data_IF_254311835601
#
_entry.id   IF_254311835601
#
_cell.length_a   1.000
_cell.length_b   1.000
_cell.length_c   1.000
_cell.angle_alpha   90.00
_cell.angle_beta   90.00
_cell.angle_gamma   90.00
#
_symmetry.space_group_name_H-M   'P 1'
#
loop_
_entity.id
_entity.type
_entity.pdbx_description
1 polymer ?
#
# COMPACT_ATOMS: atom_id res chain seq x y z
N UNK A 1 57.38 -43.23 10.73
CA UNK A 1 56.96 -42.18 12.31
C UNK A 1 55.34 -42.20 12.20
N UNK A 2 54.91 -43.24 13.43
CA UNK A 2 53.36 -43.28 12.94
C UNK A 2 52.53 -41.81 12.98
N UNK A 3 52.12 -41.69 11.72
CA UNK A 3 50.74 -40.56 11.76
C UNK A 3 49.38 -41.55 13.08
N UNK A 4 49.67 -41.30 13.77
CA UNK A 4 48.13 -41.83 14.55
C UNK A 4 47.54 -40.71 14.14
N UNK A 5 46.27 -41.05 13.19
CA UNK A 5 44.71 -39.91 13.14
C UNK A 5 44.15 -38.94 13.81
N UNK A 6 43.94 -37.73 14.04
CA UNK A 6 43.76 -36.99 14.72
C UNK A 6 42.24 -37.33 15.26
N UNK A 7 41.49 -38.07 14.44
CA UNK A 7 40.26 -38.35 14.51
C UNK A 7 40.51 -39.27 15.72
N UNK A 8 41.18 -40.56 16.43
CA UNK A 8 40.94 -41.25 17.77
C UNK A 8 41.31 -40.32 18.70
N UNK A 9 42.20 -39.12 18.85
CA UNK A 9 42.33 -38.58 20.39
C UNK A 9 40.58 -38.15 20.63
N UNK A 10 40.03 -37.04 19.70
CA UNK A 10 39.01 -36.45 19.73
C UNK A 10 38.08 -37.51 20.11
N UNK A 11 37.88 -38.68 19.91
CA UNK A 11 36.36 -39.63 20.25
C UNK A 11 36.99 -39.61 21.91
N UNK A 12 38.32 -40.33 21.76
CA UNK A 12 38.60 -40.66 23.63
C UNK A 12 38.56 -39.64 24.20
N UNK A 13 38.65 -38.06 23.83
CA UNK A 13 38.37 -37.31 25.01
C UNK A 13 36.87 -36.81 24.65
N UNK A 14 35.81 -37.15 24.27
CA UNK A 14 34.53 -37.21 24.01
C UNK A 14 33.93 -38.18 25.13
N UNK A 15 34.56 -39.49 25.01
CA UNK A 15 34.33 -40.57 25.78
C UNK A 15 34.88 -40.47 26.88
N UNK A 16 35.92 -39.28 27.22
CA UNK A 16 35.90 -39.51 28.62
C UNK A 16 35.37 -38.28 29.53
N UNK A 17 34.50 -37.24 28.90
CA UNK A 17 33.95 -36.10 29.39
C UNK A 17 32.45 -36.75 29.60
N UNK A 18 32.08 -37.74 28.69
CA UNK A 18 30.85 -38.41 28.75
C UNK A 18 30.74 -39.11 30.13
N UNK A 19 31.99 -40.08 30.01
CA UNK A 19 32.04 -40.82 31.66
C UNK A 19 32.14 -39.89 32.68
N UNK A 20 32.98 -38.59 32.92
CA UNK A 20 32.78 -37.69 33.93
C UNK A 20 31.94 -36.94 34.07
N UNK A 21 31.29 -36.34 32.89
CA UNK A 21 30.41 -35.16 33.63
C UNK A 21 29.10 -35.73 32.72
N UNK A 22 29.03 -36.72 32.12
CA UNK A 22 27.63 -37.28 31.36
C UNK A 22 27.33 -36.23 30.14
N UNK A 23 28.32 -35.85 29.69
CA UNK A 23 28.25 -34.94 28.59
C UNK A 23 29.79 -34.87 27.57
N UNK A 24 29.35 -34.57 26.34
CA UNK A 24 30.34 -34.40 25.82
C UNK A 24 31.47 -34.22 25.36
N UNK A 25 31.25 -32.59 26.52
CA UNK A 25 32.82 -31.55 27.21
C UNK A 25 31.82 -31.53 27.95
N UNK A 26 32.95 -31.09 29.27
CA UNK A 26 32.99 -30.80 30.31
C UNK A 26 31.63 -29.43 30.68
N UNK A 27 31.68 -27.99 29.42
CA UNK A 27 31.17 -26.97 29.42
C UNK A 27 29.22 -27.48 29.00
N UNK A 28 29.37 -28.71 28.69
CA UNK A 28 28.31 -29.22 27.82
C UNK A 28 27.28 -29.76 29.00
N UNK A 29 28.30 -30.02 30.62
CA UNK A 29 27.13 -30.63 31.27
C UNK A 29 26.78 -29.42 32.11
N UNK A 30 25.33 -30.16 32.56
CA UNK A 30 24.32 -28.75 33.27
C UNK A 30 24.47 -28.36 34.51
N UNK A 31 25.59 -29.24 35.43
CA UNK A 31 26.38 -28.90 36.66
C UNK A 31 27.28 -27.79 36.64
N UNK A 32 28.57 -27.89 35.43
CA UNK A 32 29.42 -26.74 35.16
C UNK A 32 28.93 -25.48 34.96
N UNK A 33 27.64 -25.60 33.97
CA UNK A 33 27.41 -24.65 33.45
C UNK A 33 26.41 -23.67 34.24
N UNK A 34 26.07 -24.37 35.15
CA UNK A 34 25.44 -23.58 36.42
C UNK A 34 26.14 -22.80 37.53
N UNK A 35 27.57 -23.99 37.55
CA UNK A 35 28.98 -23.05 38.21
C UNK A 35 28.93 -21.62 37.44
N UNK A 36 29.03 -22.08 36.29
CA UNK A 36 29.88 -20.72 35.49
C UNK A 36 29.11 -19.63 35.83
N UNK A 37 27.30 -20.01 36.16
CA UNK A 37 26.34 -18.75 36.03
C UNK A 37 26.37 -18.02 37.12
N UNK A 38 26.85 -18.92 38.58
CA UNK A 38 26.86 -18.65 39.79
C UNK A 38 28.06 -17.72 39.89
N UNK A 39 29.15 -18.12 39.29
CA UNK A 39 30.21 -17.39 39.39
C UNK A 39 30.49 -15.77 38.88
N UNK A 40 29.22 -15.74 37.40
CA UNK A 40 29.30 -14.85 36.96
C UNK A 40 28.55 -13.80 37.39
N UNK A 41 26.68 -14.69 38.26
CA UNK A 41 26.40 -13.90 39.28
C UNK A 41 27.22 -12.91 40.30
N UNK A 42 27.76 -13.83 40.99
CA UNK A 42 28.96 -13.19 42.05
C UNK A 42 29.91 -12.15 41.52
N UNK A 43 30.36 -12.08 40.22
CA UNK A 43 31.17 -10.85 39.80
C UNK A 43 30.60 -9.92 38.96
N UNK A 44 29.56 -10.15 38.44
CA UNK A 44 28.77 -9.53 37.45
C UNK A 44 27.24 -9.07 37.28
N UNK A 45 26.51 -9.49 38.45
CA UNK A 45 25.63 -9.49 38.56
C UNK A 45 24.27 -10.26 37.93
N UNK A 46 24.85 -10.64 36.63
CA UNK A 46 24.45 -11.58 35.56
C UNK A 46 24.55 -12.78 35.29
N UNK A 47 23.84 -13.52 34.46
CA UNK A 47 24.35 -15.26 34.23
C UNK A 47 25.61 -15.22 33.01
N UNK A 48 25.35 -14.02 31.95
CA UNK A 48 26.34 -14.21 31.07
C UNK A 48 27.02 -12.73 30.96
N UNK A 49 28.36 -12.24 31.14
CA UNK A 49 29.45 -11.15 31.10
C UNK A 49 28.63 -10.30 30.23
N UNK A 50 28.59 -10.55 28.98
CA UNK A 50 27.84 -9.52 28.15
C UNK A 50 26.72 -9.28 28.54
N UNK A 51 25.54 -9.61 29.19
CA UNK A 51 23.92 -8.69 29.66
C UNK A 51 24.98 -7.42 30.91
N UNK A 52 26.10 -7.51 31.25
CA UNK A 52 26.32 -6.64 32.11
C UNK A 52 26.79 -5.41 31.84
N UNK A 53 25.91 -4.11 31.83
CA UNK A 53 26.12 -2.83 31.22
C UNK A 53 27.34 -2.64 31.23
N UNK A 54 28.27 -2.57 32.03
CA UNK A 54 29.47 -1.86 32.12
C UNK A 54 30.62 -3.01 31.30
N UNK A 55 30.27 -4.38 31.25
CA UNK A 55 31.10 -5.26 30.53
C UNK A 55 31.00 -4.81 28.83
N UNK A 56 29.30 -4.56 28.58
CA UNK A 56 29.07 -4.41 27.25
C UNK A 56 30.05 -2.99 26.43
N UNK A 57 30.00 -2.37 27.79
CA UNK A 57 30.50 -0.30 27.15
C UNK A 57 31.87 -1.21 27.08
N UNK A 58 32.83 -1.52 27.91
CA UNK A 58 34.08 -1.75 27.94
C UNK A 58 34.62 -2.84 26.61
N UNK A 59 33.76 -3.19 26.14
CA UNK A 59 33.67 -3.89 25.05
C UNK A 59 33.64 -3.28 23.83
N UNK A 60 32.74 -2.58 23.26
CA UNK A 60 32.29 -1.18 22.48
C UNK A 60 33.49 -0.38 22.35
N UNK A 61 34.10 0.12 23.93
CA UNK A 61 35.21 1.23 23.75
C UNK A 61 36.27 0.88 23.26
N UNK A 62 36.64 -0.68 23.59
CA UNK A 62 37.61 -1.34 22.70
C UNK A 62 37.70 -1.60 21.58
N UNK A 63 36.66 -1.88 20.89
CA UNK A 63 36.05 -2.02 19.60
C UNK A 63 36.35 -0.54 19.02
N UNK A 64 35.76 0.52 19.40
CA UNK A 64 35.98 2.20 18.72
C UNK A 64 37.52 2.55 19.18
N UNK A 65 38.07 2.19 20.02
CA UNK A 65 39.92 2.25 20.44
C UNK A 65 40.54 1.68 19.36
N UNK A 66 40.33 0.85 19.12
CA UNK A 66 41.44 -0.27 18.25
C UNK A 66 41.12 -0.19 16.80
N UNK A 67 39.28 -0.22 16.13
CA UNK A 67 39.25 -0.31 14.90
C UNK A 67 38.23 0.66 14.30
N UNK A 68 38.69 1.98 15.25
CA UNK A 68 37.66 3.08 14.94
C UNK A 68 35.92 2.81 14.01
N UNK A 69 35.38 1.92 14.97
CA UNK A 69 34.29 1.42 14.36
C UNK A 69 33.50 0.88 15.78
N UNK A 70 32.50 1.38 15.51
CA UNK A 70 31.13 1.06 16.48
C UNK A 70 30.90 -0.14 16.97
N UNK A 71 31.43 -1.21 15.62
CA UNK A 71 30.95 -2.59 15.73
C UNK A 71 32.49 -3.33 14.90
N UNK A 72 32.73 -4.37 15.66
CA UNK A 72 34.24 -5.09 14.66
C UNK A 72 33.21 -5.80 13.05
N UNK A 73 32.25 -6.25 13.00
CA UNK A 73 31.45 -6.47 11.85
C UNK A 73 31.46 -5.47 10.46
N UNK A 74 31.30 -4.04 10.98
CA UNK A 74 31.27 -3.15 10.63
C UNK A 74 32.36 -2.24 9.79
N UNK A 75 34.27 -3.15 10.54
CA UNK A 75 34.71 -3.25 10.15
C UNK A 75 35.46 -3.43 8.41
N UNK A 76 36.10 -2.95 7.44
CA UNK A 76 36.16 -3.06 6.35
C UNK A 76 36.93 -4.79 6.01
N UNK A 77 37.89 -4.45 6.43
CA UNK A 77 39.06 -5.67 6.57
C UNK A 77 38.50 -6.95 7.10
N UNK A 78 37.03 -6.93 7.95
CA UNK A 78 37.03 -8.16 8.79
C UNK A 78 35.79 -8.44 7.83
N UNK A 79 34.80 -7.58 6.89
CA UNK A 79 33.86 -7.93 6.39
C UNK A 79 34.88 -8.60 5.09
N UNK A 80 35.53 -8.34 4.81
CA UNK A 80 36.20 -8.67 3.14
C UNK A 80 37.03 -10.01 3.74
N UNK A 81 37.82 -10.19 4.90
CA UNK A 81 38.12 -11.43 5.10
C UNK A 81 37.64 -12.28 5.27
N UNK A 82 36.05 -12.37 5.82
CA UNK A 82 35.01 -12.91 6.02
C UNK A 82 34.10 -13.54 4.59
N UNK A 83 34.09 -12.91 3.74
CA UNK A 83 33.46 -13.18 2.10
C UNK A 83 34.77 -13.82 1.58
N UNK A 84 36.40 -13.81 2.02
CA UNK A 84 36.75 -14.65 1.19
C UNK A 84 36.57 -16.17 1.97
N UNK A 85 36.80 -16.21 2.91
CA UNK A 85 36.47 -17.98 3.76
C UNK A 85 35.42 -17.96 3.58
N UNK A 86 34.27 -17.32 3.38
CA UNK A 86 32.93 -18.33 3.08
C UNK A 86 33.09 -18.90 1.72
N UNK A 87 33.37 -17.93 0.69
CA UNK A 87 33.54 -18.02 -0.74
C UNK A 87 34.63 -18.95 -0.39
N UNK A 88 35.62 -19.38 -0.14
CA UNK A 88 36.58 -20.30 -0.31
C UNK A 88 35.95 -21.87 0.62
N UNK A 89 35.18 -21.83 1.51
CA UNK A 89 34.86 -22.54 2.25
C UNK A 89 33.21 -23.20 1.61
N UNK A 90 32.59 -22.55 0.89
CA UNK A 90 31.07 -22.77 0.63
C UNK A 90 30.92 -22.70 -1.17
N UNK A 91 31.29 -21.48 -1.83
CA UNK A 91 31.63 -21.33 -3.20
C UNK A 91 30.17 -20.13 -3.22
N UNK A 92 30.12 -19.31 -1.87
CA UNK A 92 29.00 -18.56 -1.92
C UNK A 92 29.35 -17.46 -0.85
N UNK A 93 28.60 -16.35 -1.50
CA UNK A 93 29.18 -14.89 -0.79
C UNK A 93 28.66 -14.73 1.37
N UNK A 94 27.09 -15.72 0.97
CA UNK A 94 26.95 -15.81 2.18
C UNK A 94 26.40 -17.57 2.59
N UNK A 95 26.71 -17.53 3.80
CA UNK A 95 26.68 -19.42 4.10
C UNK A 95 25.55 -20.40 3.66
N UNK A 96 23.91 -19.46 4.38
CA UNK A 96 22.42 -18.85 3.92
C UNK A 96 22.77 -19.78 2.53
N UNK A 97 23.50 -19.28 1.13
CA UNK A 97 23.11 -19.52 0.07
C UNK A 97 23.57 -20.75 -0.04
N UNK A 98 24.28 -21.85 0.70
CA UNK A 98 24.78 -22.86 0.47
C UNK A 98 23.56 -24.06 0.63
N UNK A 99 23.33 -24.35 -0.25
CA UNK A 99 22.28 -25.52 -0.55
C UNK A 99 22.43 -26.57 0.37
N UNK A 100 23.91 -26.99 1.01
CA UNK A 100 24.32 -28.58 2.26
C UNK A 100 23.68 -27.45 3.55
N UNK A 101 23.92 -26.52 3.71
CA UNK A 101 23.67 -25.23 4.45
C UNK A 101 21.99 -25.66 5.29
N UNK A 102 21.44 -24.88 3.75
CA UNK A 102 19.89 -25.35 3.93
C UNK A 102 19.49 -26.77 4.16
N UNK A 103 20.02 -28.00 3.62
CA UNK A 103 19.25 -28.68 3.64
C UNK A 103 19.71 -28.88 5.27
N UNK A 104 20.38 -29.39 5.65
CA UNK A 104 21.28 -28.87 7.47
C UNK A 104 20.02 -28.84 8.36
N UNK A 105 20.21 -27.21 7.77
CA UNK A 105 19.51 -26.19 8.58
C UNK A 105 17.45 -27.18 8.90
N UNK A 106 16.74 -27.16 7.32
CA UNK A 106 15.68 -27.66 7.57
C UNK A 106 15.57 -29.31 8.19
N UNK A 107 16.63 -30.05 8.22
CA UNK A 107 16.54 -31.70 8.79
C UNK A 107 16.58 -31.40 10.59
N UNK A 108 17.34 -30.25 10.82
CA UNK A 108 17.60 -29.90 12.14
C UNK A 108 15.84 -29.28 12.70
N UNK A 109 15.52 -28.23 11.73
CA UNK A 109 14.24 -27.62 12.10
C UNK A 109 13.08 -28.94 12.06
N UNK A 110 12.98 -29.55 10.81
CA UNK A 110 12.38 -31.00 11.20
C UNK A 110 12.53 -31.90 12.67
N UNK A 111 13.91 -32.23 12.75
CA UNK A 111 14.09 -33.08 14.14
C UNK A 111 13.65 -32.45 15.18
N UNK A 112 13.62 -31.18 15.27
CA UNK A 112 13.65 -30.29 16.98
C UNK A 112 12.22 -30.03 16.94
N UNK A 113 11.12 -29.67 15.80
CA UNK A 113 9.95 -29.19 15.70
C UNK A 113 8.91 -29.57 15.01
N UNK A 114 9.63 -30.37 14.20
CA UNK A 114 8.76 -31.11 13.34
C UNK A 114 8.12 -30.45 12.09
N UNK A 115 8.62 -29.18 11.97
CA UNK A 115 8.18 -28.02 10.97
C UNK A 115 9.85 -27.97 10.39
N UNK A 116 9.36 -27.49 8.68
CA UNK A 116 10.79 -27.14 7.73
C UNK A 116 11.75 -25.81 8.77
N UNK A 117 10.76 -24.43 8.53
CA UNK A 117 11.41 -23.54 9.39
C UNK A 117 11.06 -23.32 10.76
N UNK A 118 11.74 -22.94 11.78
CA UNK A 118 11.64 -22.74 13.00
C UNK A 118 10.74 -22.23 13.45
N UNK A 119 10.45 -20.94 12.72
CA UNK A 119 9.39 -19.72 12.82
C UNK A 119 7.67 -20.62 12.31
N UNK A 120 7.62 -21.53 11.68
CA UNK A 120 6.52 -22.18 11.81
C UNK A 120 6.10 -22.63 13.37
N UNK A 121 6.93 -22.66 13.81
CA UNK A 121 6.69 -23.46 14.98
C UNK A 121 5.59 -22.98 16.16
N UNK A 122 5.41 -21.39 15.48
CA UNK A 122 4.26 -20.62 16.33
C UNK A 122 2.49 -20.49 15.81
N UNK A 123 2.57 -21.74 14.42
CA UNK A 123 1.23 -21.71 14.09
C UNK A 123 0.61 -22.74 14.75
N UNK A 124 -0.60 -22.41 15.30
CA UNK A 124 -1.35 -23.30 15.91
C UNK A 124 -1.75 -24.58 15.13
N UNK A 125 -2.31 -25.68 15.85
CA UNK A 125 -2.72 -27.04 15.59
C UNK A 125 -3.64 -26.52 13.53
N UNK A 126 -4.59 -25.92 14.10
CA UNK A 126 -5.14 -25.92 12.82
C UNK A 126 -4.57 -25.52 11.72
N UNK A 127 -4.17 -24.33 11.56
CA UNK A 127 -3.12 -23.84 10.86
C UNK A 127 -1.98 -24.31 10.51
N UNK A 128 -1.59 -25.75 11.26
CA UNK A 128 -0.01 -26.42 10.71
C UNK A 128 -1.07 -27.71 9.67
N UNK A 129 -2.48 -28.05 10.40
CA UNK A 129 -3.18 -28.98 9.95
C UNK A 129 -3.84 -28.55 8.19
N UNK A 130 -3.69 -27.41 8.10
CA UNK A 130 -4.61 -26.84 6.49
C UNK A 130 -3.22 -26.62 5.83
N UNK A 131 -2.12 -25.21 6.16
CA UNK A 131 -1.00 -25.14 5.50
C UNK A 131 -0.26 -25.95 5.20
N UNK A 132 -0.28 -27.30 5.68
CA UNK A 132 1.44 -28.05 5.52
C UNK A 132 0.37 -29.42 4.64
N UNK A 133 -0.74 -29.38 4.28
CA UNK A 133 -1.35 -30.30 3.35
C UNK A 133 -1.84 -30.09 2.28
N UNK A 134 -1.43 -30.01 1.36
CA UNK A 134 -1.50 -29.62 -0.15
C UNK A 134 -3.28 -29.94 -0.57
N UNK A 135 -3.89 -30.42 0.35
CA UNK A 135 -4.91 -30.92 -1.08
C UNK A 135 -5.76 -29.85 0.11
N UNK A 136 -6.04 -30.09 1.34
CA UNK A 136 -6.47 -29.13 2.52
C UNK A 136 -6.83 -27.73 2.25
N UNK A 137 -5.39 -27.31 2.12
CA UNK A 137 -4.72 -26.05 1.82
C UNK A 137 -5.41 -25.69 0.56
N UNK A 138 -5.41 -26.16 -0.54
CA UNK A 138 -5.92 -25.62 -2.27
C UNK A 138 -7.95 -26.45 -2.17
N UNK A 139 -8.32 -26.69 -1.15
CA UNK A 139 -9.88 -27.29 -0.98
C UNK A 139 -10.04 -25.90 -0.07
N UNK A 140 -9.60 -25.27 0.97
CA UNK A 140 -9.59 -24.12 1.91
C UNK A 140 -9.84 -22.99 1.45
N UNK A 141 -8.92 -22.98 0.20
CA UNK A 141 -8.34 -21.60 -0.96
C UNK A 141 -9.75 -21.69 -1.47
N UNK A 142 -10.62 -22.43 -2.21
CA UNK A 142 -11.46 -22.38 -2.82
C UNK A 142 -13.00 -22.54 -1.83
N UNK A 143 -13.07 -22.39 -0.69
CA UNK A 143 -14.22 -22.20 0.61
C UNK A 143 -13.98 -20.51 0.75
N UNK A 144 -12.83 -19.83 0.87
CA UNK A 144 -12.75 -18.60 1.13
C UNK A 144 -11.14 -18.28 0.48
N UNK A 145 -11.36 -16.98 0.50
CA UNK A 145 -10.59 -16.03 -0.23
C UNK A 145 -8.87 -16.12 0.39
N UNK A 146 -8.24 -15.09 0.59
CA UNK A 146 -7.18 -15.28 1.18
C UNK A 146 -7.51 -14.37 2.33
N UNK A 147 -7.68 -13.25 2.28
CA UNK A 147 -7.99 -12.53 3.54
C UNK A 147 -8.72 -13.42 4.74
N UNK A 148 -10.12 -14.27 4.30
CA UNK A 148 -10.91 -14.84 4.86
C UNK A 148 -9.64 -16.09 5.60
N UNK A 149 -9.30 -16.90 4.82
CA UNK A 149 -8.37 -18.16 5.07
C UNK A 149 -7.22 -17.54 6.35
N UNK A 150 -6.72 -16.36 6.35
CA UNK A 150 -5.73 -16.01 7.08
C UNK A 150 -6.28 -15.54 8.30
N UNK A 151 -7.66 -15.22 8.33
CA UNK A 151 -8.36 -14.38 9.48
C UNK A 151 -8.72 -15.90 10.20
N UNK A 152 -9.47 -16.93 9.64
CA UNK A 152 -9.66 -18.16 10.35
C UNK A 152 -8.63 -19.03 10.73
N UNK A 153 -7.46 -19.36 9.80
CA UNK A 153 -5.93 -19.56 10.57
C UNK A 153 -5.22 -18.82 11.61
N UNK A 154 -5.88 -17.85 12.06
CA UNK A 154 -5.05 -16.57 12.39
C UNK A 154 -3.65 -16.68 11.75
N UNK A 155 -3.37 -16.46 10.79
CA UNK A 155 -1.98 -15.59 10.50
C UNK A 155 -1.97 -14.56 9.28
N UNK A 156 -0.78 -14.16 8.95
CA UNK A 156 -0.97 -13.15 8.09
C UNK A 156 -1.20 -13.78 6.71
N UNK A 157 -2.38 -12.34 5.85
CA UNK A 157 -2.68 -12.76 3.87
C UNK A 157 -0.91 -13.44 3.54
N UNK A 158 0.81 -12.63 3.88
CA UNK A 158 1.65 -13.06 3.19
C UNK A 158 1.73 -14.46 3.62
N UNK A 159 1.37 -14.91 4.66
CA UNK A 159 1.60 -16.32 5.03
C UNK A 159 0.99 -17.09 4.27
N UNK A 160 -0.43 -17.03 4.04
CA UNK A 160 -1.51 -17.79 2.64
C UNK A 160 -0.75 -17.78 1.49
N UNK A 161 -0.41 -16.42 0.89
CA UNK A 161 0.18 -16.45 -0.51
C UNK A 161 1.55 -16.85 -0.19
N UNK A 162 2.69 -17.19 0.61
CA UNK A 162 3.53 -18.27 0.39
C UNK A 162 3.39 -19.43 0.27
N UNK A 163 2.60 -20.01 0.85
CA UNK A 163 1.97 -21.33 0.88
C UNK A 163 1.67 -21.91 -0.54
N UNK A 164 0.84 -20.78 -0.65
CA UNK A 164 -0.04 -20.84 -2.67
C UNK A 164 0.99 -20.69 -2.78
N UNK A 165 2.21 -19.88 -3.33
CA UNK A 165 3.46 -20.28 -3.97
C UNK A 165 4.05 -21.20 -3.60
N UNK A 166 4.75 -21.46 -2.87
CA UNK A 166 5.40 -22.96 -2.38
C UNK A 166 4.60 -24.23 -2.90
N UNK A 167 3.35 -24.52 -2.75
CA UNK A 167 3.04 -25.31 -3.39
C UNK A 167 2.57 -24.90 -5.00
N UNK A 168 2.93 -24.53 -6.11
CA UNK A 168 2.98 -24.08 -7.08
C UNK A 168 1.17 -24.42 -7.62
N UNK A 169 0.39 -23.99 -6.39
CA UNK A 169 -0.77 -23.95 -6.94
C UNK A 169 -1.29 -22.52 -7.89
N UNK A 170 -1.83 -22.91 -9.02
CA UNK A 170 -2.80 -22.18 -9.30
C UNK A 170 -3.30 -21.89 -8.84
N UNK A 171 -3.48 -20.48 -8.00
CA UNK A 171 -5.26 -19.97 -7.58
C UNK A 171 -5.77 -19.94 -8.94
N UNK A 172 -7.00 -20.70 -9.39
CA UNK A 172 -7.77 -19.54 -9.90
C UNK A 172 -7.39 -18.54 -9.76
N UNK A 173 -6.50 -17.59 -10.48
CA UNK A 173 -6.44 -16.23 -10.15
C UNK A 173 -7.29 -16.28 -10.94
N UNK A 174 -8.73 -15.83 -10.36
CA UNK A 174 -9.66 -15.02 -10.52
C UNK A 174 -8.77 -13.59 -10.76
N UNK A 175 -8.44 -13.88 -12.63
CA UNK A 175 -7.43 -12.34 -13.19
C UNK A 175 -8.01 -11.07 -12.55
N UNK A 176 -8.46 -10.96 -11.70
CA UNK A 176 -9.67 -9.87 -10.63
C UNK A 176 -9.71 -10.07 -9.75
N UNK A 177 -9.66 -9.00 -8.63
CA UNK A 177 -9.50 -8.70 -7.79
C UNK A 177 -11.07 -9.08 -7.45
N UNK A 178 -11.47 -8.96 -6.06
CA UNK A 178 -12.63 -8.93 -5.32
C UNK A 178 -13.79 -7.67 -5.84
N UNK A 179 -13.14 -6.62 -5.68
CA UNK A 179 -13.63 -4.97 -6.17
C UNK A 179 -13.91 -5.33 -7.68
N UNK A 180 -12.96 -5.66 -8.47
CA UNK A 180 -13.50 -6.00 -9.97
C UNK A 180 -14.36 -7.33 -10.34
N UNK A 181 -14.34 -8.10 -9.36
CA UNK A 181 -15.67 -8.93 -9.04
C UNK A 181 -17.09 -8.20 -9.06
N UNK A 182 -16.93 -7.13 -7.90
CA UNK A 182 -17.86 -6.77 -7.58
C UNK A 182 -18.69 -5.53 -8.70
N UNK A 183 -17.74 -4.91 -9.01
CA UNK A 183 -18.02 -3.53 -10.05
C UNK A 183 -18.67 -4.52 -11.31
N UNK A 184 -17.72 -5.51 -12.07
CA UNK A 184 -18.85 -6.18 -12.78
C UNK A 184 -19.85 -6.96 -12.90
N UNK A 185 -20.14 -7.40 -10.94
CA UNK A 185 -22.13 -7.57 -10.93
C UNK A 185 -22.54 -6.15 -11.60
N UNK A 186 -21.93 -5.35 -10.78
CA UNK A 186 -22.90 -3.73 -10.63
C UNK A 186 -23.07 -3.57 -11.81
N UNK A 187 -22.12 -3.57 -13.15
CA UNK A 187 -22.42 -3.22 -14.63
C UNK A 187 -23.62 -3.70 -15.14
N UNK A 188 -23.10 -5.44 -14.66
CA UNK A 188 -24.47 -6.30 -15.46
C UNK A 188 -25.58 -5.56 -15.14
N UNK A 189 -25.84 -5.16 -13.22
CA UNK A 189 -26.79 -5.01 -13.08
C UNK A 189 -27.45 -3.65 -13.82
N UNK A 190 -26.73 -2.77 -13.97
CA UNK A 190 -27.16 -1.73 -14.87
C UNK A 190 -27.19 -1.33 -16.42
N UNK A 191 -26.95 -3.06 -16.92
CA UNK A 191 -27.04 -3.64 -18.03
C UNK A 191 -25.54 -2.81 -19.34
N UNK A 192 -24.84 -2.35 -18.54
CA UNK A 192 -24.00 -1.56 -19.46
C UNK A 192 -22.48 -2.93 -19.67
N UNK A 193 -22.76 -2.91 -21.12
CA UNK A 193 -21.35 -3.57 -21.46
C UNK A 193 -19.75 -2.95 -21.25
N UNK A 194 -18.92 -4.04 -20.49
CA UNK A 194 -17.64 -3.73 -20.79
C UNK A 194 -17.13 -4.67 -21.01
N UNK A 195 -15.43 -4.55 -21.85
CA UNK A 195 -14.70 -5.67 -21.87
C UNK A 195 -13.40 -5.52 -20.82
N UNK A 196 -13.28 -7.16 -20.39
CA UNK A 196 -12.57 -6.83 -19.33
C UNK A 196 -11.16 -6.92 -19.94
N UNK A 197 -10.01 -6.90 -19.12
CA UNK A 197 -9.22 -6.99 -19.23
C UNK A 197 -8.56 -6.94 -20.43
N UNK A 198 -8.41 -5.92 -21.17
CA UNK A 198 -8.03 -5.28 -22.09
C UNK A 198 -6.74 -5.03 -22.11
N UNK A 199 -6.00 -5.73 -22.97
CA UNK A 199 -4.29 -5.00 -23.34
C UNK A 199 -4.11 -4.35 -24.42
N UNK A 200 -5.32 -4.70 -25.62
CA UNK A 200 -5.17 -3.53 -26.80
C UNK A 200 -4.98 -2.52 -26.69
N UNK A 201 -5.65 -2.14 -25.70
CA UNK A 201 -5.86 0.07 -25.39
C UNK A 201 -4.56 0.36 -24.76
N UNK A 202 -3.58 -0.61 -24.17
CA UNK A 202 -2.63 0.06 -23.46
C UNK A 202 -1.17 -0.90 -22.93
N UNK A 203 -1.15 -1.87 -24.12
CA UNK A 203 -0.14 -3.03 -24.69
C UNK A 203 1.68 -2.21 -23.98
N UNK A 204 2.38 -2.80 -23.25
CA UNK A 204 1.58 -4.47 -22.27
C UNK A 204 1.47 -4.21 -21.76
N UNK A 205 0.52 -3.25 -20.83
CA UNK A 205 -0.19 -3.16 -19.92
C UNK A 205 -1.97 -3.52 -20.33
N UNK A 206 -2.49 -3.94 -19.18
CA UNK A 206 -4.11 -4.67 -19.48
C UNK A 206 -4.80 -3.34 -18.54
N UNK A 207 -5.90 -2.94 -18.97
CA UNK A 207 -7.00 -2.50 -18.21
C UNK A 207 -8.11 -3.41 -18.10
N UNK A 208 -8.21 -3.05 -16.88
CA UNK A 208 -9.40 -3.82 -16.11
C UNK A 208 -10.95 -4.06 -16.66
N UNK A 209 -11.51 -2.55 -17.22
CA UNK A 209 -12.62 -3.07 -17.80
C UNK A 209 -12.45 -1.51 -18.80
N UNK A 210 -13.09 -1.82 -19.90
CA UNK A 210 -13.43 -0.87 -21.21
C UNK A 210 -14.38 -0.57 -21.77
N UNK A 211 -14.87 0.41 -21.73
CA UNK A 211 -16.79 0.40 -21.79
C UNK A 211 -16.88 1.78 -23.29
N UNK A 212 -16.67 0.88 -24.21
CA UNK A 212 -16.23 1.37 -25.59
C UNK A 212 -17.32 2.40 -26.38
N UNK A 213 -18.49 2.35 -25.57
CA UNK A 213 -19.93 3.44 -26.61
C UNK A 213 -19.61 4.61 -25.53
N UNK A 214 -18.68 4.75 -24.29
CA UNK A 214 -18.63 5.96 -23.82
C UNK A 214 -16.92 5.64 -23.82
N UNK A 215 -16.16 5.75 -24.46
CA UNK A 215 -15.10 5.62 -24.28
C UNK A 215 -13.82 6.04 -22.71
N UNK A 216 -14.74 5.00 -22.01
CA UNK A 216 -14.34 5.29 -20.62
C UNK A 216 -13.38 3.89 -20.52
N UNK A 217 -12.59 3.95 -19.56
CA UNK A 217 -11.59 3.11 -19.27
C UNK A 217 -11.80 3.01 -17.48
N UNK A 218 -11.72 1.96 -16.85
CA UNK A 218 -11.60 1.80 -15.18
C UNK A 218 -10.46 1.24 -14.95
N UNK A 219 -9.75 1.34 -14.13
CA UNK A 219 -8.53 0.49 -13.29
C UNK A 219 -8.90 0.22 -11.82
N UNK A 220 -8.87 -0.75 -11.40
CA UNK A 220 -8.88 -0.78 -9.99
C UNK A 220 -7.61 -0.76 -9.49
N UNK A 221 -6.57 0.00 -8.36
CA UNK A 221 -5.47 0.09 -8.14
C UNK A 221 -4.87 -0.81 -6.44
N UNK A 222 -5.19 -1.85 -6.95
CA UNK A 222 -4.55 -2.64 -5.56
C UNK A 222 -3.82 -2.15 -4.58
N UNK A 223 -4.12 -1.18 -3.03
CA UNK A 223 -2.59 -0.73 -2.83
C UNK A 223 -1.50 -1.45 -2.21
N UNK A 224 -1.14 -2.58 -2.28
CA UNK A 224 0.06 -3.59 -2.32
C UNK A 224 0.83 -3.69 -3.25
N UNK A 225 0.07 -3.91 -4.47
CA UNK A 225 -0.09 -4.15 -5.95
C UNK A 225 0.83 -2.70 -6.81
N UNK A 226 0.21 -1.81 -6.31
CA UNK A 226 0.62 -0.39 -7.38
C UNK A 226 1.56 0.48 -6.68
N UNK A 227 2.12 -0.13 -5.00
CA UNK A 227 3.11 0.11 -4.55
C UNK A 227 4.59 0.16 -4.91
N UNK A 228 5.56 0.70 -4.75
CA UNK A 228 6.75 1.11 -4.80
C UNK A 228 7.49 -0.27 -5.24
N UNK A 229 7.19 -1.41 -4.57
CA UNK A 229 7.72 -2.47 -4.99
C UNK A 229 7.28 -3.25 -6.00
N UNK A 230 6.23 -2.97 -6.97
CA UNK A 230 5.41 -3.40 -8.44
C UNK A 230 6.03 -2.46 -9.26
N UNK A 231 5.86 -0.66 -8.75
CA UNK A 231 5.25 -0.05 -9.93
C UNK A 231 5.96 1.20 -9.61
N UNK A 232 6.40 1.84 -10.76
CA UNK A 232 7.14 3.23 -11.08
C UNK A 232 6.17 4.45 -10.64
N UNK A 233 7.05 5.46 -10.05
CA UNK A 233 5.99 6.73 -9.89
C UNK A 233 5.41 7.39 -10.97
N UNK A 234 5.72 7.22 -12.22
CA UNK A 234 4.94 7.41 -13.50
C UNK A 234 4.03 6.01 -13.96
N UNK A 235 4.32 5.14 -13.05
CA UNK A 235 2.84 3.90 -14.09
C UNK A 235 1.80 4.63 -13.74
N UNK A 236 0.81 4.62 -13.36
CA UNK A 236 -0.30 5.10 -13.51
C UNK A 236 -0.85 6.55 -14.29
N UNK A 237 0.12 7.33 -14.13
CA UNK A 237 0.08 8.62 -14.94
C UNK A 237 0.54 7.79 -17.10
N UNK A 238 1.51 7.52 -17.29
CA UNK A 238 1.72 7.04 -18.53
C UNK A 238 0.54 5.93 -18.92
N UNK A 239 -0.16 5.40 -18.13
CA UNK A 239 -1.55 4.60 -18.43
C UNK A 239 -2.28 5.83 -18.69
N UNK A 240 -3.00 6.82 -18.40
CA UNK A 240 -3.45 7.42 -18.20
C UNK A 240 -3.44 8.30 -19.82
N UNK A 241 -2.36 8.45 -19.59
CA UNK A 241 -1.36 8.98 -20.91
C UNK A 241 -1.70 7.98 -22.74
N UNK A 242 -1.50 7.28 -22.11
CA UNK A 242 -1.27 6.45 -23.71
C UNK A 242 -3.47 6.35 -23.89
N UNK A 243 -3.91 5.96 -22.76
CA UNK A 243 -5.44 6.07 -23.18
C UNK A 243 -5.78 7.24 -23.65
N UNK A 244 -5.35 8.31 -22.93
CA UNK A 244 -5.61 9.64 -23.53
C UNK A 244 -5.41 9.99 -25.07
N UNK A 245 -4.51 9.61 -25.46
CA UNK A 245 -3.74 9.40 -26.98
C UNK A 245 -4.37 9.14 -27.77
N UNK A 246 -5.65 8.15 -27.67
CA UNK A 246 -6.82 6.84 -28.22
C UNK A 246 -7.99 7.89 -28.00
N UNK A 247 -7.85 8.51 -27.28
CA UNK A 247 -9.28 9.29 -27.21
C UNK A 247 -10.51 8.71 -25.64
N UNK A 248 -9.30 8.09 -25.04
CA UNK A 248 -9.99 7.05 -23.88
C UNK A 248 -9.77 7.89 -22.84
N UNK A 249 -10.90 7.95 -21.92
CA UNK A 249 -10.70 8.84 -20.31
C UNK A 249 -10.23 7.72 -19.74
N UNK A 250 -9.08 7.39 -18.59
CA UNK A 250 -9.40 6.56 -18.15
C UNK A 250 -9.22 6.62 -16.35
N UNK A 251 -10.14 6.20 -15.98
CA UNK A 251 -10.39 6.12 -14.31
C UNK A 251 -9.54 5.07 -13.32
N UNK A 252 -8.52 5.36 -12.61
CA UNK A 252 -7.84 5.50 -11.32
C UNK A 252 -8.65 5.24 -9.87
N UNK A 253 -9.31 3.86 -9.57
CA UNK A 253 -9.41 3.49 -8.13
C UNK A 253 -8.80 3.01 -7.60
N UNK A 254 -8.28 3.66 -6.76
CA UNK A 254 -7.72 2.56 -5.56
C UNK A 254 -8.15 2.32 -4.36
N UNK A 255 -7.79 1.05 -3.96
CA UNK A 255 -8.56 0.06 -2.88
C UNK A 255 -9.37 0.46 -2.15
N UNK A 256 -8.83 1.92 -1.52
CA UNK A 256 -9.19 2.40 -0.07
C UNK A 256 -10.27 3.36 -0.59
N UNK A 257 -10.22 4.25 -1.34
CA UNK A 257 -11.61 5.05 -2.30
C UNK A 257 -12.98 4.32 -2.44
N UNK A 258 -12.25 2.71 -3.00
CA UNK A 258 -13.24 1.78 -3.14
C UNK A 258 -14.19 1.17 -2.30
N UNK A 259 -13.18 1.17 -1.28
CA UNK A 259 -13.54 0.39 0.18
C UNK A 259 -14.64 1.50 1.60
N UNK A 260 -14.10 2.48 1.16
CA UNK A 260 -14.63 4.09 1.91
C UNK A 260 -15.21 4.86 1.11
N UNK A 261 -15.63 4.71 0.04
CA UNK A 261 -16.03 5.94 -1.01
C UNK A 261 -16.81 5.47 -1.98
N UNK A 262 -17.35 3.66 -1.88
CA UNK A 262 -18.08 3.04 -3.04
C UNK A 262 -18.61 3.52 -4.00
N UNK A 263 -19.96 4.43 -3.54
CA UNK A 263 -20.91 5.11 -3.68
C UNK A 263 -20.85 6.25 -4.69
N UNK A 264 -19.93 7.38 -3.76
CA UNK A 264 -19.53 8.21 -4.87
C UNK A 264 -18.58 7.86 -5.83
N UNK A 265 -17.68 6.96 -5.69
CA UNK A 265 -16.87 5.95 -6.98
C UNK A 265 -17.98 5.64 -8.18
N UNK A 266 -19.28 5.02 -7.56
CA UNK A 266 -19.93 4.35 -8.63
C UNK A 266 -20.81 5.69 -9.54
N UNK A 267 -21.29 6.38 -8.07
CA UNK A 267 -22.18 7.86 -9.33
C UNK A 267 -21.32 8.84 -9.78
N UNK A 268 -19.94 9.22 -9.67
CA UNK A 268 -18.57 9.53 -10.58
C UNK A 268 -19.08 8.49 -12.12
N UNK A 269 -18.49 7.55 -12.40
CA UNK A 269 -19.23 6.52 -13.28
C UNK A 269 -20.21 6.28 -14.08
N UNK A 270 -21.39 6.74 -13.35
CA UNK A 270 -23.17 7.23 -13.68
C UNK A 270 -22.99 8.19 -14.40
N UNK A 271 -21.93 9.10 -14.22
CA UNK A 271 -21.68 10.10 -14.49
C UNK A 271 -21.40 10.25 -15.89
N UNK A 272 -19.85 9.89 -15.83
CA UNK A 272 -19.67 9.72 -17.37
C UNK A 272 -20.18 8.55 -18.62
N UNK A 273 -21.36 7.65 -17.64
CA UNK A 273 -22.16 6.97 -18.68
C UNK A 273 -23.27 7.90 -19.45
N UNK A 274 -23.92 8.78 -18.39
CA UNK A 274 -24.71 10.14 -18.51
C UNK A 274 -26.40 8.81 -17.64
N UNK A 275 -25.74 8.08 -16.96
CA UNK A 275 -26.79 7.57 -15.85
C UNK A 275 -27.13 8.66 -14.54
N UNK A 276 -28.44 8.71 -14.84
CA UNK A 276 -28.91 9.25 -13.65
C UNK A 276 -30.36 8.87 -13.31
N UNK A 277 -30.60 9.08 -11.71
CA UNK A 277 -31.81 8.75 -11.12
C UNK A 277 -32.98 9.88 -10.80
N UNK A 278 -32.21 10.78 -11.02
CA UNK A 278 -33.45 12.40 -11.11
C UNK A 278 -32.31 13.14 -11.98
N UNK A 279 -33.09 14.37 -12.99
CA UNK A 279 -32.86 14.76 -13.72
C UNK A 279 -33.65 16.59 -12.85
N UNK A 280 -32.81 17.38 -12.87
CA UNK A 280 -33.34 18.88 -12.48
C UNK A 280 -33.09 20.26 -13.49
N UNK A 281 -33.58 20.99 -13.72
CA UNK A 281 -33.36 22.18 -14.23
C UNK A 281 -32.82 22.89 -13.37
N UNK A 282 -31.75 23.64 -13.43
CA UNK A 282 -31.18 24.76 -12.37
C UNK A 282 -31.81 25.89 -11.93
N UNK A 283 -32.67 26.35 -13.25
CA UNK A 283 -33.71 27.12 -13.00
C UNK A 283 -34.95 27.16 -12.05
N UNK A 284 -35.38 25.01 -11.89
CA UNK A 284 -36.20 24.98 -11.02
C UNK A 284 -35.23 25.09 -9.10
N UNK A 285 -34.13 25.52 -9.08
CA UNK A 285 -33.18 26.06 -7.50
C UNK A 285 -32.62 27.53 -7.61
N UNK A 286 -33.09 27.36 -5.90
CA UNK A 286 -32.90 28.77 -5.61
C UNK A 286 -31.27 28.61 -5.04
N UNK A 287 -30.53 29.32 -5.47
CA UNK A 287 -29.12 29.77 -5.12
C UNK A 287 -28.96 30.40 -3.50
N UNK A 288 -28.16 29.88 -2.85
CA UNK A 288 -27.82 30.12 -1.34
C UNK A 288 -26.60 30.23 -0.96
N UNK A 289 -26.17 30.83 0.51
CA UNK A 289 -25.27 30.55 1.04
C UNK A 289 -25.10 29.65 1.93
N UNK A 290 -24.27 28.80 1.93
CA UNK A 290 -24.63 27.30 2.87
C UNK A 290 -23.35 27.81 3.92
N UNK A 291 -23.70 27.30 5.42
CA UNK A 291 -23.47 27.26 6.36
C UNK A 291 -21.69 25.99 6.40
N UNK A 292 -20.86 26.30 6.60
CA UNK A 292 -19.91 25.48 6.77
C UNK A 292 -20.29 24.09 7.39
N UNK A 293 -21.18 23.93 8.45
CA UNK A 293 -21.65 22.88 9.19
C UNK A 293 -22.21 21.97 7.94
N UNK A 294 -23.09 22.57 7.33
CA UNK A 294 -23.69 21.82 6.13
C UNK A 294 -23.03 21.97 4.90
N UNK A 295 -22.38 22.53 4.86
CA UNK A 295 -21.12 22.15 3.69
C UNK A 295 -20.45 20.97 3.96
N UNK A 296 -20.27 20.97 5.09
CA UNK A 296 -18.99 19.71 5.65
C UNK A 296 -20.11 18.47 5.33
N UNK A 297 -21.17 18.11 5.55
CA UNK A 297 -21.98 17.66 5.51
C UNK A 297 -22.26 16.82 4.05
N UNK A 298 -22.54 17.95 3.47
CA UNK A 298 -22.96 17.37 1.62
C UNK A 298 -21.89 16.69 1.07
N UNK A 299 -20.34 17.60 1.53
CA UNK A 299 -18.98 17.10 0.79
C UNK A 299 -18.88 15.90 1.29
N UNK A 300 -19.27 15.33 2.20
CA UNK A 300 -18.39 14.06 2.94
C UNK A 300 -18.94 13.27 2.73
N UNK A 301 -20.74 13.08 2.20
CA UNK A 301 -21.67 12.52 1.54
C UNK A 301 -21.26 12.36 -0.15
N UNK A 302 -21.16 12.99 -0.61
CA UNK A 302 -21.21 13.47 -1.88
C UNK A 302 -19.88 13.58 -2.92
N UNK A 303 -18.51 13.93 -2.61
CA UNK A 303 -17.51 14.43 -2.59
C UNK A 303 -16.71 13.46 -2.72
N UNK A 304 -15.38 13.01 -3.64
CA UNK A 304 -14.59 12.11 -3.60
C UNK A 304 -13.54 12.64 -2.30
N UNK A 305 -13.21 13.41 -2.36
CA UNK A 305 -12.06 14.22 -1.31
C UNK A 305 -13.08 14.52 -0.05
N UNK A 306 -14.01 14.51 0.13
CA UNK A 306 -14.78 14.82 1.49
C UNK A 306 -14.38 16.72 1.50
N UNK A 307 -15.30 17.00 2.82
CA UNK A 307 -14.85 18.26 3.05
C UNK A 307 -13.47 18.92 2.91
N UNK A 308 -13.71 20.16 3.08
CA UNK A 308 -12.46 21.66 3.40
C UNK A 308 -12.56 22.77 3.42
N UNK A 309 -12.43 23.06 4.70
CA UNK A 309 -12.23 24.39 5.23
C UNK A 309 -12.58 25.94 3.93
N UNK A 310 -13.64 26.89 4.06
CA UNK A 310 -13.62 27.86 2.89
C UNK A 310 -14.34 28.93 3.31
N UNK A 311 -13.95 29.67 2.73
CA UNK A 311 -14.46 31.47 3.15
C UNK A 311 -16.31 31.30 2.82
N UNK A 312 -16.41 30.83 0.80
CA UNK A 312 -17.83 30.73 0.91
C UNK A 312 -17.79 29.34 0.29
N UNK A 313 -19.45 29.20 0.35
CA UNK A 313 -19.99 28.02 0.16
C UNK A 313 -20.99 28.44 -0.25
N UNK A 314 -21.50 28.13 -1.82
CA UNK A 314 -22.75 28.49 -2.76
C UNK A 314 -23.24 27.35 -3.18
N UNK A 315 -24.56 27.13 -2.54
CA UNK A 315 -25.45 26.03 -2.88
C UNK A 315 -26.87 25.95 -4.13
N UNK A 316 -27.01 25.60 -4.23
CA UNK A 316 -28.39 24.79 -4.95
C UNK A 316 -29.51 24.30 -4.33
N UNK A 317 -30.60 24.87 -4.09
CA UNK A 317 -31.35 24.23 -3.44
C UNK A 317 -32.96 24.07 -4.22
N UNK A 318 -33.35 22.75 -4.52
CA UNK A 318 -34.38 22.07 -5.15
C UNK A 318 -35.61 22.11 -3.92
N UNK A 319 -36.65 22.54 -4.08
CA UNK A 319 -37.66 22.31 -3.13
C UNK A 319 -36.73 22.40 -1.53
N UNK A 320 -36.17 22.86 -1.04
CA UNK A 320 -35.41 23.12 0.24
C UNK A 320 -34.17 22.12 0.37
N UNK A 321 -34.16 21.49 -0.52
CA UNK A 321 -33.07 20.27 -0.47
C UNK A 321 -31.30 20.25 -1.07
N UNK A 322 -30.66 20.16 -0.35
CA UNK A 322 -29.08 20.66 -1.17
C UNK A 322 -29.03 19.61 -2.14
N UNK A 323 -28.91 20.18 -3.13
CA UNK A 323 -28.40 19.64 -4.56
C UNK A 323 -27.52 19.72 -5.28
N UNK A 324 -26.59 20.43 -5.20
CA UNK A 324 -25.49 21.42 -5.49
C UNK A 324 -24.63 22.05 -4.56
N UNK A 325 -23.14 22.04 -4.59
CA UNK A 325 -22.41 22.88 -3.99
C UNK A 325 -21.15 23.04 -4.27
N UNK A 326 -20.70 24.68 -4.31
CA UNK A 326 -19.18 24.94 -5.06
C UNK A 326 -18.82 25.80 -4.02
N UNK A 327 -17.99 25.38 -3.37
CA UNK A 327 -17.03 26.04 -2.35
C UNK A 327 -15.49 26.93 -2.85
N UNK A 328 -15.18 27.82 -2.37
CA UNK A 328 -14.05 28.52 -2.92
C UNK A 328 -12.99 28.92 -1.40
N UNK A 329 -12.24 29.33 -1.27
CA UNK A 329 -11.41 29.58 -0.27
C UNK A 329 -10.27 30.81 -1.33
N UNK A 330 -9.71 31.82 -0.39
CA UNK A 330 -8.74 32.78 -0.62
C UNK A 330 -7.45 32.56 -0.53
N UNK A 331 -6.33 32.15 -1.47
CA UNK A 331 -4.94 31.96 -1.24
C UNK A 331 -4.18 33.27 -2.13
N UNK A 332 -3.23 33.57 -1.48
CA UNK A 332 -2.31 34.87 -2.01
C UNK A 332 -2.99 35.89 -3.04
N UNK A 333 -3.71 36.40 -2.47
CA UNK A 333 -5.17 37.02 -3.00
C UNK A 333 -5.76 36.59 -4.25
N UNK A 334 -5.35 35.41 -4.60
CA UNK A 334 -6.37 34.30 -5.89
C UNK A 334 -7.30 33.64 -4.98
N UNK A 335 -8.39 33.72 -5.93
CA UNK A 335 -9.53 32.14 -5.38
C UNK A 335 -9.38 31.54 -5.81
N UNK A 336 -9.63 30.12 -4.89
CA UNK A 336 -9.26 29.01 -5.35
C UNK A 336 -10.84 28.15 -5.53
N UNK A 337 -11.38 27.34 -6.51
CA UNK A 337 -12.20 26.36 -6.10
C UNK A 337 -11.65 25.47 -5.02
N UNK A 338 -12.43 24.86 -3.88
CA UNK A 338 -11.88 23.93 -3.06
C UNK A 338 -12.73 22.72 -3.73
N UNK A 339 -13.67 22.82 -3.40
CA UNK A 339 -14.66 21.57 -4.01
C UNK A 339 -15.98 22.09 -4.50
N UNK A 340 -16.30 20.99 -5.62
CA UNK A 340 -17.44 20.95 -6.30
C UNK A 340 -18.12 19.83 -5.97
N UNK A 341 -19.37 19.35 -6.03
CA UNK A 341 -20.04 18.45 -5.23
C UNK A 341 -21.50 18.56 -5.70
N UNK A 342 -22.42 17.29 -6.51
CA UNK A 342 -23.45 17.53 -7.09
C UNK A 342 -24.40 16.08 -5.94
N UNK A 343 -25.11 16.16 -5.35
CA UNK A 343 -25.91 14.95 -4.60
C UNK A 343 -25.63 13.44 -5.67
N UNK A 344 -25.68 12.88 -5.05
CA UNK A 344 -25.88 10.88 -5.70
C UNK A 344 -26.94 11.47 -6.56
N UNK A 345 -26.82 10.16 -7.79
CA UNK A 345 -27.46 9.66 -8.58
C UNK A 345 -28.28 11.23 -9.16
N UNK A 346 -28.08 12.46 -8.84
CA UNK A 346 -28.67 13.85 -9.34
C UNK A 346 -27.83 14.39 -10.03
N UNK A 347 -28.44 14.87 -11.71
CA UNK A 347 -28.27 15.85 -12.86
C UNK A 347 -28.67 17.45 -12.87
N UNK A 348 -27.88 17.97 -12.65
CA UNK A 348 -28.90 19.56 -12.65
C UNK A 348 -27.95 20.21 -13.68
N UNK A 349 -29.18 20.22 -14.87
CA UNK A 349 -29.08 20.81 -16.24
C UNK A 349 -28.69 22.76 -16.01
N UNK A 350 -27.22 22.95 -16.34
CA UNK A 350 -26.71 24.20 -16.20
C UNK A 350 -26.36 24.73 -14.47
N UNK A 351 -26.26 23.70 -13.87
CA UNK A 351 -25.88 24.06 -12.44
C UNK A 351 -24.89 24.64 -11.74
N UNK A 352 -23.87 23.96 -12.72
CA UNK A 352 -22.93 24.17 -12.09
C UNK A 352 -22.59 25.98 -12.83
N UNK A 353 -22.99 26.12 -14.06
CA UNK A 353 -23.25 27.30 -14.77
C UNK A 353 -23.68 28.56 -14.09
N UNK A 354 -24.54 27.97 -12.95
CA UNK A 354 -25.44 28.84 -12.57
C UNK A 354 -24.70 29.68 -10.93
N UNK A 355 -24.20 28.29 -10.34
CA UNK A 355 -23.44 28.61 -9.26
C UNK A 355 -22.13 29.41 -9.35
N UNK A 356 -21.11 29.20 -10.53
CA UNK A 356 -20.09 29.95 -11.22
C UNK A 356 -20.35 31.60 -11.59
N UNK A 357 -21.90 31.58 -12.32
CA UNK A 357 -21.73 33.33 -12.81
C UNK A 357 -22.67 33.74 -11.72
N UNK A 358 -22.84 33.43 -10.60
CA UNK A 358 -23.68 34.06 -9.33
C UNK A 358 -22.32 34.58 -8.85
N UNK A 359 -21.35 33.63 -8.30
CA UNK A 359 -19.58 33.81 -7.95
C UNK A 359 -19.57 34.81 -8.57
N UNK A 360 -18.75 34.80 -9.91
CA UNK A 360 -18.05 36.39 -10.73
C UNK A 360 -19.08 36.98 -10.65
N UNK A 361 -20.30 36.89 -10.67
CA UNK A 361 -20.80 38.16 -10.16
C UNK A 361 -20.84 39.08 -9.09
N UNK A 362 -21.37 37.95 -7.93
CA UNK A 362 -21.45 38.83 -6.25
C UNK A 362 -20.16 39.36 -5.90
N UNK A 363 -18.94 38.33 -6.35
CA UNK A 363 -17.65 38.61 -5.69
C UNK A 363 -16.47 39.18 -6.58
N UNK A 364 -17.26 38.92 -8.21
CA UNK A 364 -15.90 40.41 -8.51
C UNK A 364 -14.31 39.52 -8.39
N UNK A 365 -14.46 38.48 -8.92
CA UNK A 365 -12.84 37.81 -9.01
C UNK A 365 -12.19 37.84 -9.89
N UNK A 366 -10.62 38.54 -9.60
CA UNK A 366 -9.47 38.70 -11.12
C UNK A 366 -8.80 37.39 -11.30
N UNK A 367 -8.89 36.27 -10.61
CA UNK A 367 -8.78 35.38 -11.09
C UNK A 367 -9.48 34.17 -10.29
N UNK A 368 -9.00 32.62 -10.97
CA UNK A 368 -10.12 31.82 -10.05
C UNK A 368 -9.11 30.56 -10.65
N UNK A 369 -8.16 29.74 -9.24
CA UNK A 369 -7.29 28.38 -9.90
C UNK A 369 -8.89 27.73 -9.39
N UNK A 370 -8.35 26.67 -9.89
CA UNK A 370 -8.80 24.60 -9.75
C UNK A 370 -7.94 23.74 -9.76
N UNK A 371 -7.40 22.86 -8.55
CA UNK A 371 -6.37 21.47 -9.02
C UNK A 371 -7.48 20.58 -9.29
N UNK A 372 -7.07 20.13 -10.43
CA UNK A 372 -8.03 18.80 -11.31
C UNK A 372 -7.12 17.80 -10.98
N UNK A 373 -7.66 16.68 -10.48
CA UNK A 373 -7.41 15.33 -9.98
C UNK A 373 -7.48 14.77 -11.97
N UNK A 374 -6.35 14.51 -11.97
CA UNK A 374 -6.48 13.89 -13.48
C UNK A 374 -6.71 12.26 -13.54
N UNK A 375 -6.92 11.86 -12.49
CA UNK A 375 -7.23 10.18 -12.00
C UNK A 375 -8.50 10.25 -12.42
N UNK A 376 -9.31 11.66 -12.51
CA UNK A 376 -10.81 11.12 -12.54
C UNK A 376 -11.82 11.60 -13.53
N UNK A 377 -10.81 13.18 -13.76
CA UNK A 377 -11.28 14.05 -14.69
C UNK A 377 -10.32 14.95 -15.83
N UNK A 378 -10.73 15.22 -16.58
CA UNK A 378 -10.17 15.09 -18.54
C UNK A 378 -10.26 17.36 -18.43
N UNK A 379 -10.99 17.89 -17.52
CA UNK A 379 -11.00 19.27 -17.81
C UNK A 379 -11.84 19.84 -18.87
N UNK A 380 -12.73 19.06 -19.09
CA UNK A 380 -13.60 19.47 -20.79
C UNK A 380 -14.72 20.24 -20.10
N UNK A 381 -15.18 20.46 -18.72
CA UNK A 381 -16.11 21.39 -18.66
C UNK A 381 -15.57 23.01 -17.79
N UNK A 382 -14.10 22.80 -17.18
CA UNK A 382 -13.57 24.36 -17.35
C UNK A 382 -13.61 24.83 -18.14
N UNK A 383 -12.98 23.69 -18.92
CA UNK A 383 -12.71 24.52 -20.85
C UNK A 383 -14.01 25.78 -20.80
N UNK A 384 -15.19 25.20 -20.90
CA UNK A 384 -16.02 25.53 -21.38
C UNK A 384 -16.87 26.50 -20.57
N UNK A 385 -16.35 26.53 -19.21
CA UNK A 385 -16.41 27.90 -18.39
C UNK A 385 -15.57 29.04 -18.25
N UNK A 386 -14.42 28.78 -19.44
CA UNK A 386 -13.62 29.84 -19.83
C UNK A 386 -11.91 29.79 -18.75
N UNK A 387 -12.03 28.43 -18.26
CA UNK A 387 -10.43 28.08 -17.65
C UNK A 387 -9.62 27.45 -18.95
N UNK A 388 -8.42 27.75 -18.75
CA UNK A 388 -7.51 27.39 -19.84
C UNK A 388 -6.55 26.54 -18.35
N UNK A 389 -5.99 25.96 -19.03
CA UNK A 389 -4.88 24.58 -18.43
C UNK A 389 -3.56 25.80 -17.94
N UNK A 390 -3.27 25.56 -16.95
CA UNK A 390 -1.74 26.29 -16.43
C UNK A 390 -0.83 25.71 -16.41
N UNK A 391 -0.86 24.93 -15.55
CA UNK A 391 0.34 23.71 -15.92
C UNK A 391 -0.22 22.48 -15.33
N UNK A 392 1.03 21.36 -15.19
CA UNK A 392 0.24 20.03 -15.29
C UNK A 392 1.38 19.49 -14.22
N UNK A 393 0.59 18.92 -12.71
CA UNK A 393 1.64 18.44 -12.17
C UNK A 393 2.26 16.93 -12.24
N UNK A 394 3.20 16.70 -11.69
CA UNK A 394 3.71 15.40 -11.12
C UNK A 394 3.03 14.49 -10.78
N UNK A 395 3.09 13.18 -11.03
CA UNK A 395 2.63 12.20 -9.94
C UNK A 395 2.47 12.82 -8.39
N UNK A 396 1.69 12.59 -7.52
CA UNK A 396 1.81 13.01 -6.30
C UNK A 396 2.15 11.74 -5.81
N UNK A 397 2.86 12.05 -4.40
CA UNK A 397 3.28 10.66 -3.58
C UNK A 397 2.58 10.31 -2.28
N UNK A 398 1.99 9.13 -1.71
CA UNK A 398 1.18 8.60 -1.09
C UNK A 398 1.94 7.78 -0.25
N UNK A 399 2.14 7.81 1.18
CA UNK A 399 2.19 6.82 2.12
C UNK A 399 0.99 5.80 2.38
N UNK A 400 1.42 4.73 2.33
CA UNK A 400 0.72 3.31 2.75
C UNK A 400 0.77 2.99 3.59
N UNK A 401 -0.04 1.45 4.51
CA UNK A 401 0.53 0.65 5.21
C UNK A 401 -0.82 -0.77 4.41
N UNK A 402 -1.17 -0.62 3.25
CA UNK A 402 -1.75 -1.63 2.42
C UNK A 402 -2.97 -1.36 2.65
N UNK A 403 -3.74 -0.99 3.85
CA UNK A 403 -5.39 -0.25 3.52
C UNK A 403 -5.49 0.69 3.47
N UNK A 404 -5.10 1.95 3.68
CA UNK A 404 -5.05 2.98 3.08
C UNK A 404 -4.02 3.68 2.80
N UNK A 405 -4.59 4.67 1.74
CA UNK A 405 -3.61 6.19 1.06
C UNK A 405 -2.96 7.06 1.79
N UNK A 406 -2.14 7.57 2.87
CA UNK A 406 -1.92 8.66 3.58
C UNK A 406 -1.14 9.95 3.13
N UNK A 407 -1.80 11.09 2.86
CA UNK A 407 -0.64 12.35 1.85
C UNK A 407 0.65 12.07 2.89
N UNK A 408 1.50 12.55 1.47
CA UNK A 408 3.19 12.34 2.13
C UNK A 408 3.13 13.88 2.74
N UNK A 409 3.87 13.93 4.38
CA UNK A 409 4.18 15.03 5.42
C UNK A 409 3.18 14.98 6.15
N UNK A 410 1.89 14.21 6.50
CA UNK A 410 0.80 14.00 7.58
C UNK A 410 1.43 12.28 8.52
N UNK A 411 2.47 12.29 9.19
CA UNK A 411 2.74 10.67 9.78
C UNK A 411 2.66 11.22 11.02
N UNK A 412 1.68 10.56 12.01
CA UNK A 412 1.62 10.61 13.37
C UNK A 412 2.73 9.11 13.78
N UNK A 413 3.39 9.36 14.95
CA UNK A 413 4.34 8.58 15.44
C UNK A 413 3.88 7.16 15.53
N UNK A 414 2.27 6.81 15.37
CA UNK A 414 1.74 5.80 15.43
C UNK A 414 1.56 4.58 14.17
N UNK A 415 1.99 5.32 12.87
CA UNK A 415 1.35 5.27 11.62
C UNK A 415 2.63 4.11 10.95
N UNK A 416 2.48 2.85 11.01
CA UNK A 416 2.47 1.83 10.02
C UNK A 416 2.90 2.29 8.84
N UNK A 417 4.16 2.76 8.17
CA UNK A 417 3.64 2.97 7.10
C UNK A 417 4.44 1.81 5.91
N UNK A 418 3.96 0.83 5.35
CA UNK A 418 4.72 0.03 4.53
C UNK A 418 5.27 0.09 3.29
N UNK A 419 4.91 1.46 2.52
CA UNK A 419 5.35 1.65 1.21
C UNK A 419 4.75 2.99 0.85
N UNK A 420 5.14 3.01 -0.25
CA UNK A 420 4.91 4.63 -1.18
C UNK A 420 4.52 4.09 -2.65
N UNK A 421 3.09 4.92 -2.80
CA UNK A 421 1.96 5.05 -4.26
C UNK A 421 2.23 6.41 -4.63
N UNK A 422 2.11 6.05 -5.75
CA UNK A 422 1.87 7.64 -7.00
C UNK A 422 0.49 7.34 -7.58
N UNK A 423 -0.24 8.55 -7.76
CA UNK A 423 -1.06 8.64 -8.30
C UNK A 423 -1.08 9.75 -9.70
N UNK A 424 -1.67 9.93 -10.54
CA UNK A 424 -1.24 10.91 -12.15
C UNK A 424 -1.14 12.42 -11.88
N UNK A 425 -1.59 12.70 -10.58
CA UNK A 425 -0.88 14.38 -10.46
C UNK A 425 -2.46 14.62 -10.62
N UNK A 426 -2.21 16.28 -10.26
CA UNK A 426 -2.98 17.05 -10.41
C UNK A 426 -3.15 18.54 -11.15
N UNK A 427 -3.60 18.20 -12.26
CA UNK A 427 -3.75 19.56 -13.35
C UNK A 427 -4.00 21.14 -12.33
N UNK A 428 -3.51 21.93 -12.72
CA UNK A 428 -3.91 23.88 -12.33
C UNK A 428 -4.58 24.11 -13.36
N UNK A 429 -5.50 24.75 -13.54
CA UNK A 429 -6.78 25.57 -14.16
C UNK A 429 -6.86 26.61 -13.60
N UNK A 430 -6.56 27.59 -14.35
CA UNK A 430 -7.03 28.96 -14.43
C UNK A 430 -7.96 30.08 -15.10
N UNK A 431 -8.81 30.58 -14.56
CA UNK A 431 -9.85 31.47 -15.12
C UNK A 431 -9.33 32.93 -14.69
N UNK A 432 -9.18 33.44 -15.63
CA UNK A 432 -9.13 35.15 -15.66
C UNK A 432 -10.29 36.06 -15.82
N UNK A 433 -10.29 37.35 -15.24
CA UNK A 433 -11.35 38.54 -15.78
C UNK A 433 -11.12 39.23 -16.57
N UNK A 434 -12.06 39.32 -17.58
CA UNK A 434 -11.59 39.94 -19.17
C UNK A 434 -11.89 41.64 -18.62
N UNK A 435 -12.39 42.06 -17.33
CA UNK A 435 -12.25 43.52 -17.21
C UNK A 435 -10.94 44.18 -17.19
N UNK A 436 -9.34 43.31 -17.03
CA UNK A 436 -8.23 43.71 -17.35
C UNK A 436 -7.84 43.65 -18.36
N UNK A 437 -8.55 43.15 -19.34
CA UNK A 437 -7.64 43.61 -20.85
C UNK A 437 -8.45 44.68 -21.59
N UNK A 438 -8.47 45.86 -20.84
CA UNK A 438 -7.94 47.27 -21.90
C UNK A 438 -7.49 48.23 -21.43
#
# INVERSE_FOLDING_TARGET
MVLRSVVGIKEKIQQTCLNRYGATSPVASNEIQEKIKETNRQKYGVNYPLESPEILEKVKNTVLKKYKADSILKVPEIQERYHQIIKKKYGVDYPAQNSEIQKRTKNTSQARYGVKFATQRNYNSLAREILFDKEKFSKKLKEMDVPGLALYLNVSETTILNFHHSYDLNLIQSNRSLYEIEFDGWLKEHRIGAQLNNRILCSPCEIDFYIPEHHLAIEFDGLYWHSNYFKTSEYHLKKTEQCLTQGIHLIHIFEDEWKTKKNICKDIILRELNIFSRELQSNDCAIQEISDEISKKFLDENCLQGYDPSLANLGLLYKNELVCLLSFDKRNEQWEIIRFATKLGVKILGGHEKLWNYFIQQYCPDSVAITLDRRWFDGKKLKQLGFFLESQGAPICWLTDYNIRIPFGVIDANTNILGKIWDCGNDKWVWKSTKNQK
#
